data_IF_455743797616
#
_entry.id   IF_455743797616
#
_cell.length_a   1.000
_cell.length_b   1.000
_cell.length_c   1.000
_cell.angle_alpha   90.00
_cell.angle_beta   90.00
_cell.angle_gamma   90.00
#
_symmetry.space_group_name_H-M   'P 1'
#
loop_
_entity.id
_entity.type
_entity.pdbx_description
1 polymer ?
#
# COMPACT_ATOMS: atom_id res chain seq x y z
N UNK A 1 -29.85 -8.53 -28.28
CA UNK A 1 -30.46 -7.22 -28.75
C UNK A 1 -31.66 -6.67 -27.53
N UNK A 2 -31.12 -5.72 -26.93
CA UNK A 2 -32.62 -4.67 -26.42
C UNK A 2 -31.62 -4.26 -25.05
N UNK A 3 -31.95 -2.45 -25.77
CA UNK A 3 -30.67 -1.62 -24.87
C UNK A 3 -32.07 -0.95 -23.56
N UNK A 4 -31.32 -0.58 -22.23
CA UNK A 4 -32.07 -0.35 -21.49
C UNK A 4 -30.88 1.27 -20.92
N UNK A 5 -31.02 1.95 -21.70
CA UNK A 5 -30.56 3.44 -21.58
C UNK A 5 -31.27 4.41 -20.55
N UNK A 6 -31.20 4.79 -19.46
CA UNK A 6 -31.30 5.94 -18.62
C UNK A 6 -30.69 6.67 -18.45
N UNK A 7 -30.64 8.55 -18.40
CA UNK A 7 -29.66 8.87 -18.50
C UNK A 7 -29.94 9.78 -17.43
N UNK A 8 -29.53 11.13 -16.26
CA UNK A 8 -29.73 11.42 -15.29
C UNK A 8 -30.49 12.64 -14.98
N UNK A 9 -31.19 13.19 -13.97
CA UNK A 9 -32.35 13.72 -13.59
C UNK A 9 -31.82 15.41 -13.22
N UNK A 10 -31.99 15.82 -13.60
CA UNK A 10 -31.30 17.52 -13.59
C UNK A 10 -32.11 18.18 -12.07
N UNK A 11 -31.34 18.49 -11.17
CA UNK A 11 -31.75 19.53 -10.26
C UNK A 11 -31.66 20.73 -10.53
N UNK A 12 -32.46 21.94 -10.53
CA UNK A 12 -32.80 23.57 -10.73
C UNK A 12 -32.28 23.74 -9.59
N UNK A 13 -31.77 24.99 -9.56
CA UNK A 13 -31.77 25.99 -8.32
C UNK A 13 -32.62 26.74 -8.56
N UNK A 14 -33.08 27.12 -7.27
CA UNK A 14 -34.03 28.55 -6.38
C UNK A 14 -34.02 28.48 -4.97
N UNK A 15 -33.69 29.22 -4.27
CA UNK A 15 -33.87 30.70 -4.84
C UNK A 15 -34.13 31.50 -3.31
N UNK A 16 -33.44 32.54 -2.97
CA UNK A 16 -33.40 33.38 -1.57
C UNK A 16 -34.87 33.97 -2.07
N UNK A 17 -34.95 34.42 -0.32
CA UNK A 17 -35.40 36.03 -0.70
C UNK A 17 -34.88 36.31 0.66
N UNK A 18 -34.28 38.01 0.53
CA UNK A 18 -34.09 38.98 1.62
C UNK A 18 -35.15 39.74 2.76
N UNK A 19 -35.13 40.44 3.31
CA UNK A 19 -35.71 40.76 4.33
C UNK A 19 -35.14 40.79 5.83
N UNK A 20 -34.27 42.17 5.75
CA UNK A 20 -35.06 43.46 6.46
C UNK A 20 -34.29 43.57 8.02
N UNK A 21 -33.82 44.53 8.54
CA UNK A 21 -33.26 45.15 9.66
C UNK A 21 -34.28 46.16 10.50
N UNK A 22 -34.27 46.51 11.66
CA UNK A 22 -34.65 47.04 12.33
C UNK A 22 -33.84 47.45 13.61
N UNK A 23 -33.16 48.55 13.55
CA UNK A 23 -32.43 49.33 14.65
C UNK A 23 -32.98 49.97 16.17
N UNK A 24 -32.16 50.91 16.87
CA UNK A 24 -32.05 51.37 18.14
C UNK A 24 -32.20 50.67 19.44
N UNK A 25 -32.14 51.47 20.14
CA UNK A 25 -31.81 51.16 21.55
C UNK A 25 -30.58 51.41 22.43
N UNK A 26 -30.53 52.47 22.66
CA UNK A 26 -29.18 53.03 23.37
C UNK A 26 -29.31 53.49 25.51
N UNK A 27 -28.12 53.02 25.62
CA UNK A 27 -28.11 53.70 27.05
C UNK A 27 -26.74 52.34 27.85
N UNK A 28 -25.92 52.57 28.18
CA UNK A 28 -24.99 53.57 28.83
C UNK A 28 -23.78 52.96 29.43
N UNK A 29 -22.11 53.44 29.57
CA UNK A 29 -21.60 54.32 29.95
C UNK A 29 -20.87 54.41 31.41
N UNK A 30 -19.56 54.82 31.18
CA UNK A 30 -18.79 54.64 32.54
C UNK A 30 -18.19 52.95 33.16
N UNK A 31 -17.26 52.60 34.06
CA UNK A 31 -15.67 53.54 33.86
C UNK A 31 -14.84 52.62 34.81
N UNK A 32 -13.25 52.31 35.14
CA UNK A 32 -11.94 52.60 33.91
C UNK A 32 -11.35 51.87 34.27
N UNK A 33 -9.98 52.21 34.36
CA UNK A 33 -8.68 53.47 34.01
C UNK A 33 -7.69 53.21 34.19
N UNK A 34 -6.86 52.91 33.57
CA UNK A 34 -5.58 53.26 33.89
C UNK A 34 -4.24 52.35 34.46
N UNK A 35 -2.91 52.47 34.18
CA UNK A 35 -2.08 53.47 33.88
C UNK A 35 -0.64 53.08 33.63
N UNK A 36 -0.23 53.24 32.44
CA UNK A 36 1.41 53.65 31.84
C UNK A 36 2.79 52.74 32.57
N UNK A 37 3.42 52.29 31.43
CA UNK A 37 5.19 52.45 32.36
C UNK A 37 5.99 51.71 30.71
N UNK A 38 6.50 52.33 29.89
CA UNK A 38 7.71 52.88 29.67
C UNK A 38 8.68 52.22 29.88
N UNK A 39 9.59 51.65 28.77
CA UNK A 39 10.77 51.37 28.73
C UNK A 39 11.46 51.77 27.10
N UNK A 40 13.06 52.26 26.72
CA UNK A 40 12.80 52.64 25.57
C UNK A 40 14.42 52.00 24.99
N UNK A 41 14.88 51.50 24.46
CA UNK A 41 16.55 52.19 23.81
C UNK A 41 17.54 50.97 23.85
N UNK A 42 17.82 50.54 22.71
CA UNK A 42 19.45 50.67 22.34
C UNK A 42 19.49 50.24 20.98
N UNK A 43 19.91 50.85 20.26
CA UNK A 43 20.88 50.60 18.98
C UNK A 43 21.67 49.68 19.26
N UNK A 44 22.62 49.13 18.98
CA UNK A 44 24.11 49.21 18.31
C UNK A 44 24.69 48.17 16.90
N UNK A 45 24.87 49.22 15.93
CA UNK A 45 25.77 48.93 15.19
C UNK A 45 27.11 48.70 14.82
N UNK A 46 27.77 47.66 13.58
CA UNK A 46 28.95 47.45 13.17
C UNK A 46 29.60 46.53 13.64
N UNK A 47 29.80 45.82 12.38
CA UNK A 47 30.77 44.28 12.50
C UNK A 47 30.56 44.04 10.87
N UNK A 48 31.43 44.37 9.79
CA UNK A 48 31.18 44.17 8.41
C UNK A 48 32.50 42.66 8.10
N UNK A 49 31.94 41.83 7.68
CA UNK A 49 33.75 41.08 6.71
C UNK A 49 32.50 39.82 6.34
N UNK A 50 33.13 39.45 4.95
CA UNK A 50 33.36 38.02 4.79
C UNK A 50 31.95 37.41 3.65
N UNK A 51 32.06 37.88 2.51
CA UNK A 51 31.45 36.96 1.38
C UNK A 51 32.41 36.13 0.83
N UNK A 52 31.99 34.71 0.95
CA UNK A 52 32.62 33.88 0.30
C UNK A 52 31.20 33.17 -0.75
N UNK A 53 31.56 32.76 -2.39
CA UNK A 53 30.99 32.43 -3.38
C UNK A 53 31.58 31.46 -3.96
N UNK A 54 31.80 30.01 -3.45
CA UNK A 54 32.73 28.83 -4.09
C UNK A 54 31.39 27.83 -4.91
N UNK A 55 31.26 28.02 -5.50
CA UNK A 55 30.65 26.67 -6.89
C UNK A 55 32.15 26.50 -7.57
N UNK A 56 32.15 25.56 -8.96
CA UNK A 56 33.44 24.11 -8.73
C UNK A 56 34.15 24.35 -9.47
N UNK A 57 35.20 23.91 -8.81
CA UNK A 57 36.58 23.85 -10.03
C UNK A 57 36.31 22.50 -11.26
N UNK A 58 36.60 22.58 -11.92
CA UNK A 58 36.63 21.30 -12.76
C UNK A 58 37.69 21.01 -13.63
N UNK A 59 38.54 19.63 -13.71
CA UNK A 59 39.19 18.85 -14.76
C UNK A 59 39.08 17.54 -15.09
N UNK A 60 38.29 17.52 -15.96
CA UNK A 60 39.12 16.98 -17.37
C UNK A 60 39.98 16.19 -17.29
N UNK A 61 39.84 14.87 -17.62
CA UNK A 61 40.45 13.96 -18.19
C UNK A 61 40.06 13.11 -19.20
N UNK A 62 40.00 13.14 -20.46
CA UNK A 62 39.38 12.35 -21.75
C UNK A 62 39.92 10.99 -22.13
N UNK A 63 39.15 10.33 -22.74
CA UNK A 63 39.61 9.34 -23.82
C UNK A 63 38.01 8.84 -24.56
N UNK A 64 38.72 9.56 -26.22
CA UNK A 64 37.99 9.55 -27.20
C UNK A 64 37.88 7.78 -27.75
N UNK A 65 37.17 7.71 -28.19
CA UNK A 65 36.26 7.55 -29.81
C UNK A 65 35.21 6.13 -29.94
N UNK A 66 34.25 6.18 -31.11
CA UNK A 66 33.87 7.24 -31.69
C UNK A 66 32.71 6.39 -31.97
N UNK A 67 31.59 7.59 -32.75
CA UNK A 67 30.16 7.64 -33.10
C UNK A 67 30.18 6.98 -34.35
N UNK A 68 29.46 6.03 -35.21
CA UNK A 68 28.87 6.07 -36.40
C UNK A 68 27.75 5.79 -36.84
N UNK A 69 26.94 7.34 -37.17
CA UNK A 69 25.75 6.66 -38.06
C UNK A 69 25.76 7.60 -39.26
N UNK A 70 25.06 6.82 -40.45
CA UNK A 70 24.37 7.37 -41.05
C UNK A 70 23.90 6.34 -42.00
N UNK A 71 22.45 6.90 -42.56
CA UNK A 71 21.60 6.32 -43.53
C UNK A 71 22.33 6.41 -44.69
N UNK A 72 21.89 5.82 -45.98
CA UNK A 72 21.91 6.42 -47.78
C UNK A 72 20.17 6.20 -47.79
N UNK A 73 20.34 7.79 -48.84
CA UNK A 73 19.14 8.08 -49.34
C UNK A 73 18.84 7.59 -51.27
N UNK A 74 17.78 7.51 -51.28
CA UNK A 74 17.44 6.98 -52.42
C UNK A 74 17.62 7.93 -53.91
N UNK A 75 18.70 7.44 -54.65
CA UNK A 75 18.24 8.07 -56.38
C UNK A 75 19.01 6.82 -57.17
N UNK A 76 18.28 6.93 -58.18
CA UNK A 76 17.99 5.89 -59.72
C UNK A 76 19.41 5.77 -60.00
N UNK A 77 19.91 4.86 -61.15
CA UNK A 77 20.10 4.66 -62.56
C UNK A 77 19.12 3.45 -63.42
N UNK A 78 18.89 4.51 -64.86
CA UNK A 78 18.18 3.51 -65.89
C UNK A 78 19.66 2.28 -66.41
N UNK A 79 19.54 1.51 -66.88
CA UNK A 79 18.74 1.57 -68.31
C UNK A 79 18.55 -0.56 -68.86
N UNK A 80 17.75 -0.09 -69.60
CA UNK A 80 17.75 -1.78 -70.80
C UNK A 80 18.30 -2.89 -70.83
N UNK A 81 17.72 -4.10 -71.18
CA UNK A 81 18.87 -5.33 -71.02
C UNK A 81 17.87 -6.85 -71.36
N UNK A 82 17.59 -6.76 -72.52
CA UNK A 82 17.19 -8.50 -73.10
C UNK A 82 17.25 -9.30 -72.69
N UNK A 83 16.38 -10.14 -71.95
CA UNK A 83 16.18 -12.05 -72.22
C UNK A 83 16.53 -12.71 -71.75
N UNK A 84 15.90 -14.20 -71.41
CA UNK A 84 16.01 -15.46 -71.08
C UNK A 84 15.42 -15.86 -69.68
N UNK A 85 14.52 -16.77 -70.09
CA UNK A 85 14.16 -17.88 -68.72
C UNK A 85 14.64 -18.18 -67.38
N UNK A 86 13.63 -17.94 -66.40
CA UNK A 86 13.62 -19.30 -65.67
C UNK A 86 12.14 -19.68 -64.73
N UNK A 87 11.26 -20.08 -65.48
CA UNK A 87 9.84 -20.79 -64.67
C UNK A 87 9.88 -21.55 -63.21
N UNK A 88 11.20 -21.85 -63.13
CA UNK A 88 11.29 -23.23 -61.45
C UNK A 88 11.21 -21.89 -60.16
N UNK A 89 11.48 -20.86 -60.07
CA UNK A 89 11.72 -20.08 -58.80
C UNK A 89 11.03 -20.11 -58.55
N UNK A 90 9.40 -19.98 -58.88
CA UNK A 90 8.00 -19.01 -58.03
C UNK A 90 7.16 -19.79 -57.31
N UNK A 91 7.65 -21.16 -57.44
CA UNK A 91 6.87 -22.68 -56.72
C UNK A 91 7.40 -22.92 -55.42
N UNK A 92 8.71 -22.70 -55.49
CA UNK A 92 9.48 -22.79 -54.22
C UNK A 92 9.44 -21.55 -53.05
N UNK A 93 8.95 -20.15 -54.00
CA UNK A 93 8.51 -19.48 -53.04
C UNK A 93 7.67 -19.17 -52.13
N UNK A 94 6.65 -19.66 -53.11
CA UNK A 94 5.00 -19.85 -52.58
C UNK A 94 5.09 -21.17 -51.69
N UNK A 95 5.47 -22.67 -51.39
CA UNK A 95 5.40 -23.26 -51.14
C UNK A 95 6.22 -23.30 -49.36
N UNK A 96 7.40 -22.34 -49.07
CA UNK A 96 7.82 -21.92 -48.13
C UNK A 96 7.12 -20.72 -47.24
N UNK A 97 6.79 -19.60 -48.21
CA UNK A 97 6.04 -18.82 -47.35
C UNK A 97 4.28 -19.57 -47.06
N UNK A 98 3.90 -20.76 -47.84
CA UNK A 98 2.88 -21.33 -47.04
C UNK A 98 3.21 -21.83 -45.73
N UNK A 99 4.54 -22.60 -45.59
CA UNK A 99 4.94 -23.28 -44.34
C UNK A 99 5.33 -22.12 -43.74
N UNK A 100 5.43 -21.10 -43.44
CA UNK A 100 5.86 -19.82 -42.66
C UNK A 100 4.96 -19.27 -42.23
N UNK A 101 3.90 -19.16 -43.04
CA UNK A 101 2.40 -18.74 -42.65
C UNK A 101 2.51 -20.07 -41.91
N UNK A 102 2.15 -21.28 -42.16
CA UNK A 102 1.63 -22.30 -40.59
C UNK A 102 2.04 -22.22 -39.57
N UNK A 103 3.69 -22.38 -39.87
CA UNK A 103 4.09 -21.99 -38.65
C UNK A 103 4.02 -20.94 -37.59
N UNK A 104 3.94 -19.45 -38.43
CA UNK A 104 3.49 -18.29 -37.22
C UNK A 104 2.02 -18.84 -37.07
N UNK A 105 1.22 -19.33 -38.02
CA UNK A 105 -0.36 -19.51 -37.36
C UNK A 105 -0.18 -20.68 -35.93
N UNK A 106 0.39 -21.80 -36.21
CA UNK A 106 0.63 -22.73 -35.31
C UNK A 106 1.30 -21.81 -33.89
N UNK A 107 2.15 -20.65 -33.96
CA UNK A 107 2.74 -20.32 -32.79
C UNK A 107 1.98 -19.23 -32.12
N UNK A 108 1.32 -18.76 -33.03
CA UNK A 108 -0.28 -17.90 -32.52
C UNK A 108 -1.02 -18.48 -32.12
N UNK A 109 -1.58 -19.80 -32.39
CA UNK A 109 -2.24 -20.44 -31.37
C UNK A 109 -1.94 -21.09 -30.17
N UNK A 110 -0.37 -21.41 -30.26
CA UNK A 110 0.07 -21.45 -28.90
C UNK A 110 0.10 -20.97 -28.17
N UNK A 111 0.68 -19.41 -28.51
CA UNK A 111 0.42 -18.00 -27.73
C UNK A 111 -0.80 -18.09 -27.23
N UNK A 112 -2.06 -17.95 -28.00
CA UNK A 112 -3.35 -18.11 -27.60
C UNK A 112 -3.72 -18.97 -26.34
N UNK A 113 -3.04 -20.19 -26.85
CA UNK A 113 -3.66 -21.30 -25.50
C UNK A 113 -2.73 -21.19 -24.21
N UNK A 114 -1.86 -20.25 -24.50
CA UNK A 114 -0.89 -20.16 -23.34
C UNK A 114 -1.57 -19.00 -22.64
N UNK A 115 -2.22 -17.63 -23.05
CA UNK A 115 -3.10 -16.84 -22.53
C UNK A 115 -4.32 -17.16 -21.83
N UNK A 116 -4.85 -18.78 -22.27
CA UNK A 116 -6.65 -19.21 -22.26
C UNK A 116 -6.17 -20.13 -21.27
N UNK A 117 -5.02 -20.44 -20.64
CA UNK A 117 -4.88 -20.82 -18.94
C UNK A 117 -5.43 -19.48 -18.42
N UNK A 118 -6.49 -19.59 -17.46
CA UNK A 118 -6.68 -18.73 -16.34
C UNK A 118 -5.50 -18.92 -15.69
N UNK A 119 -4.73 -18.04 -15.20
CA UNK A 119 -3.45 -17.94 -14.00
C UNK A 119 -3.91 -18.13 -12.93
N UNK A 120 -4.99 -19.50 -12.89
CA UNK A 120 -5.02 -19.53 -11.04
C UNK A 120 -3.72 -19.74 -9.85
N UNK A 121 -3.67 -18.39 -9.27
CA UNK A 121 -2.53 -17.91 -8.49
C UNK A 121 -2.48 -19.28 -7.40
N UNK A 122 -1.16 -20.35 -7.78
CA UNK A 122 -1.27 -21.63 -6.62
C UNK A 122 -1.16 -21.08 -5.41
N UNK A 123 -1.51 -21.98 -4.83
CA UNK A 123 -1.20 -21.41 -2.71
C UNK A 123 0.19 -21.20 -2.69
N UNK A 124 1.15 -22.02 -3.52
CA UNK A 124 2.60 -21.94 -3.09
C UNK A 124 2.59 -20.15 -3.74
N UNK A 125 2.59 -19.77 -4.99
CA UNK A 125 2.77 -18.55 -4.92
C UNK A 125 1.93 -17.53 -4.13
N UNK A 126 0.56 -17.43 -3.34
CA UNK A 126 -0.14 -16.65 -2.33
C UNK A 126 1.19 -17.16 -1.02
N UNK A 127 1.43 -18.60 -0.52
CA UNK A 127 2.61 -18.51 0.26
C UNK A 127 3.55 -17.85 0.19
N UNK A 128 4.75 -17.84 -0.65
CA UNK A 128 5.65 -16.96 -0.75
C UNK A 128 5.25 -15.72 -0.59
N UNK A 129 4.32 -15.15 -1.40
CA UNK A 129 3.85 -13.56 -0.87
C UNK A 129 3.59 -13.69 0.10
N UNK A 130 2.90 -13.81 0.89
CA UNK A 130 2.91 -14.22 2.47
C UNK A 130 4.09 -14.23 3.63
N UNK A 131 4.42 -14.81 3.06
CA UNK A 131 6.52 -15.24 3.47
C UNK A 131 7.06 -13.78 3.25
N UNK A 132 7.11 -13.07 2.01
CA UNK A 132 7.63 -11.91 1.92
C UNK A 132 6.92 -10.54 2.39
N UNK A 133 5.91 -10.49 2.59
CA UNK A 133 5.47 -9.35 3.30
C UNK A 133 5.12 -9.44 4.49
N UNK A 134 5.26 -10.46 5.56
CA UNK A 134 6.21 -10.15 6.77
C UNK A 134 7.28 -9.80 7.06
N UNK A 135 8.00 -9.71 6.49
CA UNK A 135 9.37 -9.44 6.41
C UNK A 135 8.91 -7.78 5.78
N UNK A 136 8.05 -6.98 4.77
CA UNK A 136 7.89 -6.03 4.76
C UNK A 136 7.06 -5.01 5.97
N UNK A 137 6.21 -5.88 6.87
CA UNK A 137 5.70 -5.67 7.78
C UNK A 137 6.92 -5.09 8.53
N UNK A 138 7.74 -6.38 9.19
CA UNK A 138 9.16 -6.36 10.13
C UNK A 138 9.72 -5.14 10.51
N UNK A 139 9.73 -4.88 8.65
CA UNK A 139 10.71 -3.60 8.57
C UNK A 139 10.15 -2.34 8.46
N UNK A 140 9.11 -2.54 8.28
CA UNK A 140 8.00 -0.97 8.83
C UNK A 140 7.71 -1.28 9.97
N UNK A 141 7.63 -1.55 10.56
CA UNK A 141 7.69 -1.30 12.47
C UNK A 141 8.97 -1.45 13.12
N UNK A 142 9.94 -1.62 12.74
CA UNK A 142 11.32 -1.47 13.00
C UNK A 142 11.50 0.38 12.41
N UNK A 143 11.24 0.86 11.15
CA UNK A 143 11.53 1.68 10.76
C UNK A 143 10.66 2.89 11.60
N UNK A 144 9.54 2.36 12.02
CA UNK A 144 8.41 3.64 13.20
C UNK A 144 8.49 3.09 14.28
N UNK A 145 9.17 2.18 15.34
CA UNK A 145 9.73 2.64 16.15
C UNK A 145 11.11 3.12 16.86
N UNK A 146 11.90 3.58 16.04
CA UNK A 146 12.68 4.66 15.79
C UNK A 146 12.35 6.04 16.49
N UNK A 147 10.66 6.27 16.75
CA UNK A 147 10.43 7.48 17.06
C UNK A 147 9.20 7.30 18.11
N UNK A 148 8.90 8.06 18.81
CA UNK A 148 7.76 8.36 19.58
C UNK A 148 6.76 7.81 19.35
N UNK A 149 5.59 7.87 19.87
CA UNK A 149 4.14 7.51 20.16
C UNK A 149 3.94 9.05 19.09
N UNK A 150 4.05 9.98 19.90
CA UNK A 150 4.02 11.36 18.35
C UNK A 150 2.29 11.61 18.19
N UNK A 151 1.54 11.52 19.36
CA UNK A 151 0.53 11.52 19.52
C UNK A 151 -0.37 12.70 18.27
N UNK A 152 -0.17 13.51 18.74
CA UNK A 152 -0.01 15.02 17.56
C UNK A 152 -0.48 14.28 16.02
N UNK A 153 0.43 13.16 15.88
CA UNK A 153 -0.06 12.94 14.31
C UNK A 153 -1.46 12.49 14.25
N UNK A 154 -2.00 11.30 14.74
CA UNK A 154 -3.35 10.92 15.20
C UNK A 154 -4.56 11.59 15.83
N UNK A 155 -4.06 12.82 16.21
CA UNK A 155 -5.08 13.90 16.69
C UNK A 155 -6.05 14.94 15.84
N UNK A 156 -6.64 15.58 15.71
CA UNK A 156 -7.78 16.71 14.94
C UNK A 156 -7.16 17.69 15.73
N UNK A 157 -7.07 18.93 14.48
CA UNK A 157 -6.55 19.52 14.78
C UNK A 157 -5.15 20.06 15.14
N UNK A 158 -4.38 19.27 15.69
CA UNK A 158 -2.41 19.81 15.94
C UNK A 158 -2.00 20.30 14.59
N UNK A 159 -2.37 19.75 13.77
CA UNK A 159 -1.54 20.54 12.22
C UNK A 159 -2.73 20.85 11.24
N UNK A 160 -2.30 22.23 11.07
CA UNK A 160 -3.22 23.21 10.40
C UNK A 160 -2.55 22.75 8.63
N UNK A 161 -3.13 21.33 8.50
CA UNK A 161 -3.30 21.18 7.04
C UNK A 161 -4.63 21.73 6.39
N UNK A 162 -4.71 22.20 5.27
CA UNK A 162 -5.20 22.90 4.49
C UNK A 162 -6.41 21.49 3.84
N UNK A 163 -7.71 21.92 4.00
CA UNK A 163 -8.86 20.82 3.86
C UNK A 163 -8.32 19.82 2.61
N UNK A 164 -7.95 18.80 2.77
CA UNK A 164 -8.32 17.81 2.04
C UNK A 164 -9.69 17.31 2.19
N UNK A 165 -10.06 16.82 0.68
CA UNK A 165 -11.52 16.09 1.12
C UNK A 165 -11.74 14.87 1.92
N UNK A 166 -10.64 14.70 2.66
CA UNK A 166 -10.92 14.06 4.21
C UNK A 166 -11.82 14.69 4.96
N UNK A 167 -11.50 16.01 5.09
CA UNK A 167 -12.45 16.42 6.04
C UNK A 167 -13.80 16.75 5.75
N UNK A 168 -14.16 16.50 4.44
CA UNK A 168 -15.97 16.70 3.87
C UNK A 168 -16.02 15.29 4.17
N UNK A 169 -15.61 14.04 4.62
CA UNK A 169 -16.38 12.86 5.16
C UNK A 169 -16.37 12.59 6.45
N UNK A 170 -15.72 13.13 6.79
CA UNK A 170 -15.26 12.83 8.77
C UNK A 170 -16.22 14.13 9.29
N UNK A 171 -16.94 14.97 9.17
CA UNK A 171 -17.09 15.70 9.72
C UNK A 171 -16.31 16.53 9.86
N UNK A 172 -15.14 16.54 10.24
CA UNK A 172 -14.24 16.70 11.19
C UNK A 172 -12.99 16.90 10.71
N UNK A 173 -12.04 18.21 10.79
CA UNK A 173 -10.72 18.13 10.16
C UNK A 173 -10.07 16.48 10.25
N UNK A 174 -9.10 16.30 9.05
CA UNK A 174 -7.97 15.18 9.41
C UNK A 174 -7.38 15.27 9.98
N UNK A 175 -7.18 14.04 10.55
CA UNK A 175 -5.72 14.06 11.41
C UNK A 175 -4.56 14.23 10.20
N UNK A 176 -3.30 14.69 10.98
CA UNK A 176 -1.86 14.63 9.32
C UNK A 176 -1.86 13.16 9.25
N UNK A 177 -2.19 11.83 9.83
CA UNK A 177 -1.99 10.69 9.01
C UNK A 177 -2.90 10.71 8.13
N UNK A 178 -4.33 11.02 8.44
CA UNK A 178 -4.96 10.86 7.85
C UNK A 178 -4.82 11.52 6.03
N UNK A 179 -4.29 12.44 6.37
CA UNK A 179 -3.68 13.82 4.98
C UNK A 179 -2.66 12.96 4.26
N UNK A 180 -1.79 12.33 5.28
CA UNK A 180 -1.00 12.08 4.59
C UNK A 180 -0.89 10.82 3.88
N UNK A 181 -1.94 10.00 4.47
CA UNK A 181 -2.03 8.37 3.97
C UNK A 181 -3.26 8.92 2.78
N UNK A 182 -4.47 9.60 2.67
CA UNK A 182 -5.44 10.10 1.13
C UNK A 182 -4.62 10.66 0.34
N UNK A 183 -3.42 11.56 0.60
CA UNK A 183 -2.44 12.76 -0.74
C UNK A 183 -1.73 11.14 -0.85
N UNK A 184 -0.72 10.10 -0.55
CA UNK A 184 -0.42 9.39 -0.98
C UNK A 184 -0.86 8.20 -2.01
N UNK A 185 -2.24 7.75 -1.30
CA UNK A 185 -3.17 7.06 -1.89
C UNK A 185 -3.67 8.01 -3.52
N UNK A 186 -3.72 8.98 -3.45
CA UNK A 186 -4.04 9.91 -4.74
C UNK A 186 -2.97 10.01 -5.64
N UNK A 187 -2.05 10.09 -5.18
CA UNK A 187 -0.90 9.81 -6.43
C UNK A 187 -0.67 8.33 -6.65
N UNK A 188 -0.39 7.10 -5.51
CA UNK A 188 -0.56 6.16 -6.02
C UNK A 188 -1.87 5.43 -7.21
N UNK A 189 -3.13 6.19 -6.98
CA UNK A 189 -4.06 5.64 -7.81
C UNK A 189 -3.56 6.05 -9.46
N UNK A 190 -2.51 7.47 -9.44
CA UNK A 190 -2.66 7.86 -11.14
C UNK A 190 -1.90 6.85 -11.95
N UNK A 191 -0.45 5.95 -10.88
CA UNK A 191 -0.32 5.09 -11.88
C UNK A 191 -0.97 3.08 -11.93
N UNK A 192 -2.14 3.60 -11.51
CA UNK A 192 -2.84 2.21 -11.25
C UNK A 192 -2.76 1.32 -10.31
N UNK A 193 -2.11 2.09 -8.90
CA UNK A 193 -1.84 0.41 -7.44
C UNK A 193 -3.07 -0.04 -7.37
N UNK A 194 -3.79 1.07 -7.20
CA UNK A 194 -5.61 0.48 -7.02
C UNK A 194 -6.35 -0.50 -8.08
N UNK A 195 -5.86 -0.76 -9.22
CA UNK A 195 -6.60 -1.48 -10.11
C UNK A 195 -5.80 -2.86 -9.73
N UNK A 196 -4.65 -3.40 -9.11
CA UNK A 196 -4.61 -4.40 -8.32
C UNK A 196 -5.36 -4.98 -7.51
N UNK A 197 -5.65 -6.38 -7.68
CA UNK A 197 -6.37 -7.27 -6.61
C UNK A 197 -5.85 -6.95 -5.97
N UNK A 198 -4.61 -6.83 -5.24
CA UNK A 198 -3.96 -6.79 -3.90
C UNK A 198 -4.19 -5.82 -2.87
N UNK A 199 -3.94 -4.50 -3.87
CA UNK A 199 -4.17 -3.02 -3.30
C UNK A 199 -5.12 -2.43 -2.67
N UNK A 200 -5.68 -2.29 -1.60
CA UNK A 200 -7.23 -1.45 -1.40
C UNK A 200 -6.30 -0.41 -0.56
N UNK A 201 -7.25 0.48 -0.87
CA UNK A 201 -7.41 2.40 -0.43
C UNK A 201 -8.13 1.87 0.70
N UNK A 202 -7.59 3.01 1.53
CA UNK A 202 -8.10 3.68 3.31
C UNK A 202 -9.17 4.76 2.17
N UNK A 203 -8.84 5.40 1.37
CA UNK A 203 -9.61 6.11 1.30
C UNK A 203 -9.91 6.08 -0.64
N UNK A 204 -10.91 4.85 -0.64
CA UNK A 204 -11.26 4.31 -2.04
C UNK A 204 -12.16 5.56 -2.79
N UNK A 205 -12.88 6.52 -2.04
CA UNK A 205 -13.50 7.64 -2.50
C UNK A 205 -13.15 8.80 -3.24
N UNK A 206 -11.68 8.71 -2.82
CA UNK A 206 -10.51 10.50 -3.47
C UNK A 206 -9.78 9.85 -4.23
N UNK A 207 -10.22 8.64 -5.13
CA UNK A 207 -8.82 8.12 -6.20
C UNK A 207 -9.57 8.75 -7.55
N UNK A 208 -8.33 9.68 -7.77
CA UNK A 208 -8.30 10.05 -9.55
C UNK A 208 -8.61 8.69 -10.04
N UNK A 209 -8.84 9.27 -10.99
CA UNK A 209 -8.64 8.30 -12.70
C UNK A 209 -7.31 8.00 -12.77
N UNK A 210 -6.63 6.54 -13.30
CA UNK A 210 -5.31 6.43 -13.39
C UNK A 210 -4.86 7.04 -14.94
N UNK A 211 -3.88 8.11 -15.06
CA UNK A 211 -2.96 8.76 -16.00
C UNK A 211 -2.23 7.43 -17.13
N UNK A 212 -2.22 6.19 -16.82
CA UNK A 212 -2.06 4.85 -17.44
C UNK A 212 -2.97 4.50 -17.81
N UNK A 213 -3.06 3.70 -19.20
CA UNK A 213 -4.18 2.81 -19.59
C UNK A 213 -4.44 1.36 -19.04
N UNK A 214 -5.70 0.88 -19.10
CA UNK A 214 -5.76 -0.18 -18.26
C UNK A 214 -5.52 -1.52 -18.47
N UNK A 215 -5.51 -2.06 -17.28
CA UNK A 215 -4.43 -3.55 -17.28
C UNK A 215 -5.66 -4.49 -17.63
N UNK A 216 -5.68 -5.49 -18.49
CA UNK A 216 -6.92 -6.77 -18.45
C UNK A 216 -5.60 -7.64 -17.51
N UNK A 217 -6.69 -7.90 -16.31
CA UNK A 217 -6.01 -8.87 -14.72
C UNK A 217 -7.29 -9.92 -15.08
N UNK A 218 -6.68 -10.86 -14.83
CA UNK A 218 -6.88 -12.00 -14.76
C UNK A 218 -8.19 -12.04 -13.38
N UNK A 219 -9.45 -12.43 -13.65
CA UNK A 219 -10.35 -12.30 -13.01
C UNK A 219 -9.91 -13.67 -11.91
N UNK A 220 -8.84 -13.73 -10.88
CA UNK A 220 -8.75 -14.45 -9.88
C UNK A 220 -9.51 -14.43 -8.49
N UNK A 221 -10.09 -13.63 -8.47
CA UNK A 221 -11.10 -13.38 -7.15
C UNK A 221 -12.61 -13.20 -7.92
N UNK A 222 -13.58 -14.23 -7.02
CA UNK A 222 -15.49 -13.11 -7.39
C UNK A 222 -15.38 -11.93 -7.30
N UNK A 223 -16.55 -11.13 -7.76
CA UNK A 223 -16.67 -10.22 -7.12
C UNK A 223 -16.85 -9.41 -5.72
N UNK A 224 -16.47 -8.87 -5.22
CA UNK A 224 -16.62 -8.65 -4.15
C UNK A 224 -16.11 -7.20 -3.43
N UNK A 225 -16.12 -6.63 -2.60
CA UNK A 225 -16.41 -5.36 -1.97
C UNK A 225 -15.59 -5.36 -0.43
N UNK A 226 -15.44 -6.14 0.29
CA UNK A 226 -14.77 -6.67 1.64
C UNK A 226 -13.21 -5.87 1.60
N UNK A 227 -13.40 -4.54 2.20
CA UNK A 227 -12.35 -4.03 3.02
C UNK A 227 -12.32 -3.42 4.76
N UNK A 228 -11.59 -4.09 5.24
CA UNK A 228 -11.22 -3.88 6.52
C UNK A 228 -10.06 -3.07 7.33
N UNK A 229 -9.99 -2.28 5.82
CA UNK A 229 -8.93 -0.87 6.31
C UNK A 229 -9.18 0.47 7.57
N UNK A 230 -10.83 0.41 7.55
CA UNK A 230 -11.04 1.13 8.83
C UNK A 230 -10.87 -0.01 9.76
N UNK A 231 -10.70 -0.87 9.91
CA UNK A 231 -9.91 -2.00 11.45
C UNK A 231 -8.84 -1.75 11.76
N UNK A 232 -8.10 -1.53 10.55
CA UNK A 232 -6.43 -1.61 10.52
C UNK A 232 -5.68 -0.11 10.87
N UNK A 233 -6.44 0.44 10.15
CA UNK A 233 -6.17 1.85 10.55
C UNK A 233 -6.53 2.41 12.30
N UNK A 234 -7.60 1.47 12.45
CA UNK A 234 -8.08 1.75 14.69
C UNK A 234 -6.97 0.73 15.01
N UNK A 235 -6.63 -0.23 14.60
CA UNK A 235 -5.69 -0.79 15.59
C UNK A 235 -4.80 -1.06 15.58
N UNK A 236 -4.02 0.17 14.31
CA UNK A 236 -2.54 0.53 14.13
C UNK A 236 -1.96 1.52 14.90
N UNK A 237 -3.36 2.47 15.19
CA UNK A 237 -3.23 3.95 15.73
C UNK A 237 -4.00 3.53 17.17
N UNK A 238 -4.47 2.76 17.62
CA UNK A 238 -4.47 2.51 19.16
C UNK A 238 -4.14 1.29 19.64
N UNK A 239 -3.47 0.74 19.29
CA UNK A 239 -2.80 -0.87 19.57
C UNK A 239 -1.35 -0.64 19.03
N UNK A 240 -1.04 -0.94 17.96
CA UNK A 240 -0.03 -1.35 17.83
C UNK A 240 1.07 -0.09 17.90
N UNK A 241 0.96 1.18 17.35
CA UNK A 241 1.79 2.16 18.03
C UNK A 241 2.08 2.51 19.09
N UNK A 242 1.05 2.81 20.47
CA UNK A 242 1.70 2.34 21.71
C UNK A 242 2.50 1.20 21.96
N UNK A 243 1.97 0.29 21.71
CA UNK A 243 3.04 -1.39 21.96
C UNK A 243 4.68 -1.36 21.56
N UNK A 244 5.11 -0.55 20.36
CA UNK A 244 5.96 -0.68 19.64
C UNK A 244 6.86 0.51 19.87
N UNK A 245 6.39 1.66 20.08
CA UNK A 245 6.98 3.40 20.45
C UNK A 245 6.85 3.44 21.71
N UNK A 246 7.92 4.34 22.38
CA UNK A 246 8.11 5.33 23.31
C UNK A 246 7.09 6.38 23.68
N UNK A 247 6.47 6.39 24.76
CA UNK A 247 5.28 7.35 25.22
C UNK A 247 6.46 8.57 25.11
N UNK A 248 5.37 9.96 24.30
CA UNK A 248 6.00 11.20 24.59
C UNK A 248 5.77 11.61 22.73
N UNK A 249 6.39 12.86 22.53
CA UNK A 249 6.76 13.50 21.82
C UNK A 249 8.47 13.62 21.63
N UNK A 250 8.95 14.00 20.08
CA UNK A 250 10.01 14.18 19.74
C UNK A 250 10.63 14.96 18.48
N UNK A 251 9.01 15.66 17.91
CA UNK A 251 9.07 16.23 16.98
C UNK A 251 9.27 16.05 16.15
N UNK A 252 9.83 14.40 15.46
CA UNK A 252 9.83 13.87 14.35
C UNK A 252 8.23 13.58 13.73
N UNK A 253 7.31 14.39 13.95
CA UNK A 253 6.11 13.74 12.95
C UNK A 253 6.21 13.43 11.99
N UNK A 254 7.04 14.37 11.21
CA UNK A 254 7.20 13.98 9.47
C UNK A 254 7.72 12.67 9.07
N UNK A 255 8.91 12.16 9.56
CA UNK A 255 9.75 11.07 9.51
C UNK A 255 8.56 9.80 10.08
N UNK A 256 8.20 10.06 11.16
CA UNK A 256 7.30 9.36 11.89
C UNK A 256 5.71 8.81 10.78
N UNK A 257 5.01 9.70 10.42
CA UNK A 257 3.87 9.59 9.42
C UNK A 257 3.97 9.08 7.89
N UNK A 258 5.15 9.26 7.52
CA UNK A 258 6.05 8.53 6.62
C UNK A 258 5.85 6.79 6.66
N UNK A 259 6.79 6.45 8.13
CA UNK A 259 6.79 5.33 8.51
C UNK A 259 5.50 4.59 9.08
N UNK A 260 4.51 5.43 9.11
CA UNK A 260 2.89 4.76 9.68
C UNK A 260 2.11 4.56 8.08
N UNK A 261 2.32 5.52 7.29
CA UNK A 261 1.98 5.01 5.97
C UNK A 261 2.61 3.89 5.08
N UNK A 262 3.63 3.65 5.33
CA UNK A 262 4.23 2.59 5.16
C UNK A 262 3.99 0.97 5.57
N UNK A 263 3.62 1.24 7.16
CA UNK A 263 3.03 -0.01 7.63
C UNK A 263 1.59 -0.02 6.98
N UNK A 264 1.08 0.85 7.38
CA UNK A 264 -0.16 0.83 7.19
C UNK A 264 -0.73 -0.04 6.02
N UNK A 265 0.06 0.22 4.75
CA UNK A 265 -0.12 0.02 3.17
C UNK A 265 0.26 -1.87 3.04
N UNK A 266 1.69 -2.07 3.93
CA UNK A 266 1.94 -3.51 4.20
C UNK A 266 1.05 -3.80 5.03
N UNK A 267 0.46 -3.59 5.54
CA UNK A 267 -0.63 -4.76 6.77
C UNK A 267 -1.72 -4.45 5.66
N UNK A 268 -2.36 -3.80 5.38
CA UNK A 268 -3.74 -3.55 4.54
C UNK A 268 -3.14 -4.81 3.58
N UNK A 269 -2.31 -4.87 2.65
CA UNK A 269 -2.09 -5.75 1.86
C UNK A 269 -2.25 -7.29 2.33
N UNK A 270 -1.18 -7.35 3.34
CA UNK A 270 -1.05 -8.98 3.85
C UNK A 270 -2.28 -9.23 4.69
N UNK A 271 -3.16 -8.36 5.11
CA UNK A 271 -4.31 -8.49 5.64
C UNK A 271 -5.31 -9.06 4.36
N UNK A 272 -5.90 -8.15 3.66
CA UNK A 272 -6.08 -8.69 2.34
C UNK A 272 -6.13 -9.40 1.28
N UNK A 273 -4.44 -9.83 1.66
CA UNK A 273 -4.29 -11.19 0.77
C UNK A 273 -5.21 -12.58 1.27
N UNK A 274 -5.97 -12.20 2.76
CA UNK A 274 -6.56 -13.67 2.97
C UNK A 274 -7.62 -14.04 1.77
N UNK A 275 -8.23 -13.07 0.95
CA UNK A 275 -9.29 -13.21 0.14
C UNK A 275 -8.59 -14.28 -1.08
N UNK A 276 -7.45 -14.30 -1.38
CA UNK A 276 -6.90 -15.51 -2.25
C UNK A 276 -6.54 -16.62 -1.14
N UNK A 277 -6.68 -16.73 -0.61
CA UNK A 277 -6.37 -17.92 0.96
C UNK A 277 -7.86 -18.53 0.81
N UNK A 278 -8.78 -17.59 0.99
CA UNK A 278 -10.27 -18.16 0.87
C UNK A 278 -11.07 -18.65 -0.13
N UNK A 279 -10.30 -18.17 -1.15
CA UNK A 279 -10.40 -18.60 -2.91
C UNK A 279 -10.39 -19.70 -3.00
N UNK A 280 -8.95 -20.08 -2.42
CA UNK A 280 -8.11 -21.57 -3.08
C UNK A 280 -8.62 -22.41 -1.98
N UNK A 281 -8.90 -22.21 -0.99
CA UNK A 281 -9.91 -23.14 0.22
C UNK A 281 -11.29 -23.29 -0.40
N UNK A 282 -11.60 -22.16 -0.84
CA UNK A 282 -13.20 -22.36 -1.64
C UNK A 282 -12.86 -23.41 -2.77
N UNK A 283 -12.04 -23.35 -3.87
CA UNK A 283 -11.79 -24.43 -4.14
C UNK A 283 -12.04 -25.32 -4.09
N UNK A 284 -10.74 -25.85 -2.96
CA UNK A 284 -10.48 -27.30 -2.62
C UNK A 284 -11.71 -27.94 -1.99
N UNK A 285 -13.23 -26.91 -1.01
CA UNK A 285 -13.92 -27.46 -0.36
C UNK A 285 -15.16 -26.80 -0.74
N UNK A 286 -15.63 -26.27 -1.76
CA UNK A 286 -16.91 -25.64 -2.31
C UNK A 286 -17.85 -25.82 -1.90
N UNK A 287 -18.44 -27.11 -1.08
CA UNK A 287 -19.45 -27.49 -0.42
C UNK A 287 -19.94 -27.59 0.94
N UNK A 288 -18.90 -27.50 1.46
CA UNK A 288 -18.36 -27.22 3.12
C UNK A 288 -19.09 -26.05 3.08
N UNK A 289 -18.15 -25.00 2.65
CA UNK A 289 -18.12 -23.34 2.61
C UNK A 289 -19.66 -23.13 2.23
N UNK A 290 -20.38 -23.39 1.58
CA UNK A 290 -21.51 -23.11 0.88
C UNK A 290 -22.60 -23.59 1.87
N UNK A 291 -22.41 -24.99 2.32
CA UNK A 291 -23.29 -24.89 3.79
C UNK A 291 -23.05 -24.70 4.46
N UNK A 292 -22.36 -24.23 5.39
CA UNK A 292 -21.90 -22.91 6.24
C UNK A 292 -22.52 -21.78 6.10
N UNK A 293 -22.31 -21.32 5.48
CA UNK A 293 -22.59 -19.50 4.34
C UNK A 293 -23.91 -19.76 4.48
N UNK A 294 -24.14 -20.60 4.04
CA UNK A 294 -26.39 -20.87 3.79
C UNK A 294 -26.96 -20.91 5.27
N UNK A 295 -26.16 -21.59 6.19
CA UNK A 295 -26.66 -21.72 7.81
C UNK A 295 -26.38 -20.01 8.61
N UNK A 296 -25.79 -19.04 7.71
CA UNK A 296 -24.87 -17.88 8.35
C UNK A 296 -23.98 -18.26 9.60
N UNK A 297 -23.44 -20.06 9.59
CA UNK A 297 -22.45 -19.90 10.52
C UNK A 297 -21.28 -19.55 10.28
N UNK A 298 -21.11 -18.13 10.73
CA UNK A 298 -19.63 -17.48 11.01
C UNK A 298 -18.69 -18.26 11.50
N UNK A 299 -19.07 -18.94 12.42
CA UNK A 299 -18.20 -19.72 13.72
C UNK A 299 -17.49 -20.88 13.03
N UNK A 300 -18.59 -22.07 12.48
CA UNK A 300 -18.09 -22.77 11.86
C UNK A 300 -17.41 -22.04 10.68
N UNK A 301 -17.75 -21.17 9.93
CA UNK A 301 -16.00 -20.92 9.21
C UNK A 301 -14.55 -20.78 10.15
N UNK A 302 -15.13 -19.98 10.43
CA UNK A 302 -14.09 -19.48 11.32
C UNK A 302 -13.26 -20.80 12.09
N UNK A 303 -13.53 -21.90 12.44
CA UNK A 303 -13.31 -23.15 12.68
C UNK A 303 -12.68 -24.07 12.03
N UNK A 304 -13.51 -24.18 10.41
CA UNK A 304 -13.03 -24.47 9.56
C UNK A 304 -11.39 -23.88 8.83
N UNK A 305 -11.46 -22.79 8.70
CA UNK A 305 -10.32 -21.97 8.56
C UNK A 305 -9.16 -22.17 9.41
N UNK A 306 -9.55 -22.34 10.56
CA UNK A 306 -8.32 -22.53 11.39
C UNK A 306 -7.11 -23.69 11.86
N UNK A 307 -5.95 -23.05 11.69
CA UNK A 307 -5.13 -24.21 11.59
C UNK A 307 -3.99 -23.98 12.86
N UNK A 308 -4.23 -24.37 14.33
CA UNK A 308 -3.36 -23.58 15.07
C UNK A 308 -1.94 -24.84 14.67
N UNK A 309 -1.86 -25.50 13.80
CA UNK A 309 -0.43 -25.92 13.63
C UNK A 309 0.11 -25.04 12.47
N UNK A 310 -0.52 -24.33 11.73
CA UNK A 310 0.30 -23.34 10.95
C UNK A 310 0.48 -22.13 11.48
N UNK A 311 -0.36 -21.65 12.38
CA UNK A 311 -0.61 -20.19 13.19
C UNK A 311 0.40 -20.20 14.04
N UNK A 312 1.04 -21.39 14.77
CA UNK A 312 2.05 -21.32 15.27
C UNK A 312 3.67 -21.30 14.81
N UNK A 313 3.50 -22.18 13.88
CA UNK A 313 4.51 -22.14 12.68
C UNK A 313 5.20 -19.90 12.24
N UNK A 314 3.47 -19.49 11.93
CA UNK A 314 3.80 -18.13 11.26
C UNK A 314 4.40 -17.37 12.75
N UNK A 315 3.86 -17.74 13.77
CA UNK A 315 4.77 -17.00 15.15
C UNK A 315 5.37 -16.95 15.45
N UNK A 316 6.26 -18.04 15.40
CA UNK A 316 7.65 -18.48 15.49
C UNK A 316 8.64 -18.32 14.48
N UNK A 317 7.96 -18.21 13.01
CA UNK A 317 8.85 -17.76 12.13
C UNK A 317 9.14 -16.14 12.12
N UNK A 318 7.69 -15.20 12.60
CA UNK A 318 7.67 -14.26 12.74
C UNK A 318 8.94 -13.13 13.92
N UNK A 319 8.94 -14.55 14.92
CA UNK A 319 9.86 -14.03 16.07
C UNK A 319 11.20 -14.00 15.68
N UNK A 320 11.35 -15.38 15.26
CA UNK A 320 12.80 -15.53 14.48
C UNK A 320 13.96 -14.49 13.37
N UNK A 321 12.56 -13.81 12.52
CA UNK A 321 12.65 -13.21 11.64
C UNK A 321 13.19 -11.69 12.47
N UNK A 322 12.33 -11.15 13.65
CA UNK A 322 11.93 -9.76 13.94
C UNK A 322 13.35 -10.07 15.28
N UNK A 323 13.63 -11.03 15.63
CA UNK A 323 15.46 -11.15 16.29
C UNK A 323 16.28 -11.21 15.73
N UNK A 324 16.45 -11.77 14.15
CA UNK A 324 17.48 -11.28 13.02
C UNK A 324 17.62 -9.99 12.72
N UNK A 325 16.37 -8.88 12.82
CA UNK A 325 16.71 -8.01 11.97
C UNK A 325 16.32 -6.80 12.49
N UNK A 326 15.90 -7.25 13.64
CA UNK A 326 16.20 -6.45 15.31
C UNK A 326 17.40 -6.22 15.83
N UNK A 327 18.11 -7.23 15.60
CA UNK A 327 19.61 -7.29 16.36
C UNK A 327 20.78 -6.44 15.63
N UNK A 328 21.82 -5.81 16.14
CA UNK A 328 22.72 -5.32 15.69
C UNK A 328 24.02 -6.38 15.19
N UNK A 329 24.26 -6.63 13.85
CA UNK A 329 25.37 -7.71 13.60
C UNK A 329 26.59 -7.64 14.06
N UNK A 330 27.23 -6.66 14.86
CA UNK A 330 28.48 -5.92 15.39
C UNK A 330 27.92 -7.03 17.00
N UNK A 331 26.72 -7.34 17.60
CA UNK A 331 26.48 -7.94 19.03
C UNK A 331 26.48 -9.41 18.97
N UNK A 332 26.96 -9.93 17.56
CA UNK A 332 27.14 -11.46 17.39
C UNK A 332 28.44 -11.91 18.38
N UNK A 333 28.34 -12.76 19.47
CA UNK A 333 29.27 -13.26 20.24
C UNK A 333 30.16 -13.82 18.86
N UNK A 334 31.24 -13.30 18.94
CA UNK A 334 32.49 -14.15 18.34
C UNK A 334 32.74 -15.19 18.77
N UNK A 335 32.69 -16.67 18.19
CA UNK A 335 32.11 -17.69 19.15
C UNK A 335 33.83 -18.17 19.05
N UNK A 336 33.99 -17.46 20.64
CA UNK A 336 35.19 -18.15 21.52
C UNK A 336 35.09 -19.43 21.80
N UNK A 337 35.76 -20.29 21.07
CA UNK A 337 35.36 -22.16 21.19
C UNK A 337 36.27 -22.56 22.19
N UNK A 338 37.02 -21.43 22.92
CA UNK A 338 37.97 -21.58 24.23
C UNK A 338 37.30 -20.85 25.90
N UNK A 339 36.01 -21.20 26.19
CA UNK A 339 35.82 -20.59 27.44
C UNK A 339 34.99 -22.25 28.40
N UNK A 340 35.85 -22.95 28.89
CA UNK A 340 35.45 -23.90 29.80
C UNK A 340 35.06 -23.11 31.35
N UNK A 341 33.96 -23.40 31.96
CA UNK A 341 33.62 -23.59 32.77
C UNK A 341 33.43 -21.97 33.85
N UNK A 342 32.20 -21.80 34.09
CA UNK A 342 31.63 -20.88 34.91
C UNK A 342 30.16 -20.71 35.06
N UNK A 343 29.80 -21.01 35.85
CA UNK A 343 28.42 -20.66 36.25
C UNK A 343 27.99 -19.59 37.04
N UNK A 344 27.35 -18.84 35.81
CA UNK A 344 27.29 -17.83 35.98
C UNK A 344 26.29 -16.98 34.35
N UNK A 345 25.66 -17.58 33.97
CA UNK A 345 25.05 -17.11 32.52
C UNK A 345 24.17 -16.21 33.10
N UNK A 346 24.37 -14.94 32.95
CA UNK A 346 24.00 -13.32 32.75
C UNK A 346 23.43 -13.70 31.61
N UNK A 347 22.60 -13.85 31.04
CA UNK A 347 21.85 -13.67 29.75
C UNK A 347 22.55 -12.04 29.09
N UNK A 348 23.33 -12.12 28.58
CA UNK A 348 23.51 -10.96 27.56
C UNK A 348 22.40 -10.37 27.23
N UNK A 349 22.04 -9.33 27.60
CA UNK A 349 20.82 -8.24 27.57
C UNK A 349 21.18 -8.55 25.82
N UNK A 350 20.26 -9.01 24.86
CA UNK A 350 20.29 -8.40 23.46
C UNK A 350 19.23 -7.62 23.40
N UNK A 351 20.21 -6.56 22.63
CA UNK A 351 19.41 -5.44 22.40
C UNK A 351 18.88 -5.16 21.09
N UNK A 352 17.60 -5.75 21.39
CA UNK A 352 17.16 -5.62 20.28
C UNK A 352 16.36 -4.12 19.90
N UNK A 353 16.71 -3.79 18.36
CA UNK A 353 15.66 -2.31 17.94
C UNK A 353 14.15 -2.19 18.68
N UNK A 354 13.54 -3.37 17.71
CA UNK A 354 12.17 -3.98 18.07
C UNK A 354 12.20 -5.09 19.20
N UNK A 355 11.30 -4.98 20.19
CA UNK A 355 11.08 -6.51 20.88
C UNK A 355 10.74 -7.22 20.27
N UNK A 356 11.12 -8.33 19.87
CA UNK A 356 10.44 -9.19 18.68
C UNK A 356 9.35 -9.84 19.46
N UNK A 357 8.85 -10.19 20.35
CA UNK A 357 7.39 -10.13 21.29
C UNK A 357 6.78 -9.64 20.85
N UNK A 358 6.53 -8.09 20.46
CA UNK A 358 5.91 -7.29 20.20
C UNK A 358 5.44 -7.17 18.88
N UNK A 359 5.91 -8.25 17.75
CA UNK A 359 5.65 -8.44 16.14
C UNK A 359 5.11 -9.80 16.70
N UNK A 360 5.31 -10.92 16.94
CA UNK A 360 4.14 -11.89 17.30
C UNK A 360 3.12 -11.39 18.27
N UNK A 361 2.89 -10.33 19.17
CA UNK A 361 1.79 -10.65 19.52
C UNK A 361 0.90 -9.34 18.43
N UNK A 362 1.53 -8.46 17.83
CA UNK A 362 0.90 -7.97 16.44
C UNK A 362 0.34 -8.86 15.92
N UNK A 363 1.12 -9.56 15.27
CA UNK A 363 0.71 -10.77 14.12
C UNK A 363 -0.32 -12.06 14.77
N UNK A 364 -0.67 -12.28 16.31
CA UNK A 364 -1.59 -13.11 17.18
C UNK A 364 -2.65 -12.01 17.57
N UNK A 365 -2.71 -10.76 17.61
CA UNK A 365 -4.06 -10.16 18.20
C UNK A 365 -4.62 -9.72 17.18
N UNK A 366 -3.82 -9.11 16.05
CA UNK A 366 -4.01 -7.98 15.03
C UNK A 366 -4.20 -8.66 13.53
N UNK A 367 -2.85 -9.22 13.17
CA UNK A 367 -2.69 -10.02 11.33
C UNK A 367 -3.69 -11.03 11.61
N UNK A 368 -3.15 -12.38 12.23
CA UNK A 368 -3.93 -13.37 12.08
C UNK A 368 -5.93 -13.14 11.99
N UNK A 369 -6.38 -12.60 12.62
CA UNK A 369 -7.81 -12.10 13.00
C UNK A 369 -8.87 -11.30 12.20
N UNK A 370 -7.93 -10.08 11.53
CA UNK A 370 -8.02 -9.47 10.88
C UNK A 370 -8.11 -10.26 9.41
N UNK A 371 -6.78 -11.37 8.78
CA UNK A 371 -6.67 -11.96 7.72
C UNK A 371 -8.07 -13.10 7.68
N UNK A 372 -8.23 -13.65 8.90
CA UNK A 372 -9.83 -14.08 9.27
C UNK A 372 -10.97 -13.83 8.95
N UNK A 373 -10.91 -12.48 9.22
CA UNK A 373 -12.32 -12.00 9.57
C UNK A 373 -12.06 -11.86 7.70
N UNK A 374 -11.46 -11.57 6.66
CA UNK A 374 -11.44 -10.92 5.44
C UNK A 374 -11.57 -12.17 5.00
N UNK A 375 -11.24 -13.42 5.15
CA UNK A 375 -11.43 -14.74 4.81
C UNK A 375 -12.92 -14.80 4.91
N UNK A 376 -13.38 -14.92 5.42
CA UNK A 376 -15.22 -15.34 6.65
C UNK A 376 -16.05 -14.24 5.46
N UNK A 377 -15.76 -12.68 5.37
CA UNK A 377 -16.37 -12.10 4.77
C UNK A 377 -16.16 -12.24 3.24
N UNK A 378 -15.21 -12.57 2.71
CA UNK A 378 -15.26 -13.21 1.35
C UNK A 378 -15.77 -14.42 0.99
N UNK A 379 -15.79 -15.26 1.87
CA UNK A 379 -16.61 -16.85 1.75
C UNK A 379 -18.43 -16.43 1.48
N UNK A 380 -19.02 -15.12 2.49
CA UNK A 380 -20.28 -14.95 2.14
C UNK A 380 -20.57 -14.46 0.92
N UNK A 381 -19.81 -13.00 0.42
CA UNK A 381 -19.78 -12.92 -0.65
C UNK A 381 -20.06 -14.00 -1.85
N UNK A 382 -18.61 -14.95 -2.10
CA UNK A 382 -18.57 -15.23 -2.67
C UNK A 382 -20.04 -16.64 -2.57
N UNK A 383 -20.26 -17.01 -2.31
CA UNK A 383 -21.36 -17.52 -1.74
C UNK A 383 -22.51 -17.22 -2.25
N UNK A 384 -22.90 -16.04 -2.36
CA UNK A 384 -24.28 -15.34 -2.60
C UNK A 384 -24.65 -14.53 -1.41
N UNK A 385 -24.28 -15.02 -0.08
CA UNK A 385 -24.82 -14.54 1.28
C UNK A 385 -24.87 -13.30 1.73
N UNK A 386 -25.49 -12.97 2.58
CA UNK A 386 -25.17 -11.70 3.58
C UNK A 386 -24.14 -11.88 4.28
N UNK A 387 -23.19 -11.18 4.55
CA UNK A 387 -22.13 -10.87 5.24
C UNK A 387 -22.66 -11.06 7.05
N UNK A 388 -21.73 -11.73 7.41
CA UNK A 388 -22.38 -11.86 9.10
C UNK A 388 -21.81 -10.35 9.64
N UNK A 389 -22.22 -9.93 11.47
CA UNK A 389 -21.00 -9.74 12.14
C UNK A 389 -20.12 -10.32 12.63
N UNK A 390 -19.27 -9.89 12.79
CA UNK A 390 -18.05 -10.30 13.78
C UNK A 390 -17.70 -9.61 15.07
N UNK A 391 -18.37 -9.46 15.46
CA UNK A 391 -18.14 -8.70 16.35
C UNK A 391 -18.11 -9.88 17.75
N UNK A 392 -17.41 -10.01 18.13
CA UNK A 392 -16.73 -11.04 19.36
C UNK A 392 -16.72 -12.34 18.74
N UNK A 393 -16.15 -12.52 17.76
CA UNK A 393 -16.36 -14.19 17.15
C UNK A 393 -15.03 -14.53 16.95
N UNK A 394 -14.19 -13.66 17.56
CA UNK A 394 -12.82 -14.55 17.85
C UNK A 394 -12.35 -14.57 19.30
N UNK A 395 -13.49 -14.39 20.23
CA UNK A 395 -13.41 -14.49 21.69
C UNK A 395 -13.69 -16.13 21.94
N UNK A 396 -13.01 -16.94 22.97
CA UNK A 396 -13.00 -17.99 23.00
C UNK A 396 -12.71 -18.69 24.36
#
# INVERSE_FOLDING_TARGET
MSFYTMSPAVVRRTGFPTTVVPSAGAAGAAAGGGVTGIAAGRQDMLGVNGVDVLQPESSEDLEEEPSSSLSPDIAALNNSGSNANNGGRTNRVRAAAAKDRAAAATAAATTADARNRQPTRSLESVRGSLIRQEETIIFALIEREQFRCNNAIYTDRTFRVNRSDAADIYGRDASFLEYMLSETEKLHATVRRYMSLEELAFFPMFLPEPILPPLDFPRLLAPNDVNVNDQILKRYVSEIVPMICEPGDDDQHGSSVVCDVNALQALSRRVHLGKFVAESKFQEDSKTYQDLCRAGDARGVLELLTNKAVEEKVLKRAFMKASTYGSDINDVPVSTEDAKGGDGAAKAEQNFKVNPQFIVDIYRDTVIPLTKDVEILYLFQRTGYPCPSLEGIHDI
#
